data_IF_738120310329
#
_entry.id   IF_738120310329
#
_cell.length_a   1.000
_cell.length_b   1.000
_cell.length_c   1.000
_cell.angle_alpha   90.00
_cell.angle_beta   90.00
_cell.angle_gamma   90.00
#
_symmetry.space_group_name_H-M   'P 1'
#
loop_
_entity.id
_entity.type
_entity.pdbx_description
1 polymer ?
#
# COMPACT_ATOMS: atom_id res chain seq x y z
N UNK A 1 34.38 -2.02 9.55
CA UNK A 1 34.31 -3.79 9.55
C UNK A 1 33.57 -4.72 9.90
N UNK A 2 32.59 -5.33 9.49
CA UNK A 2 32.03 -6.36 10.50
C UNK A 2 31.85 -7.15 8.40
N UNK A 3 33.37 -7.46 8.52
CA UNK A 3 33.34 -8.51 7.17
C UNK A 3 32.98 -9.61 7.70
N UNK A 4 31.88 -10.70 7.70
CA UNK A 4 31.51 -12.38 7.70
C UNK A 4 30.95 -12.76 6.20
N UNK A 5 32.28 -13.30 5.84
CA UNK A 5 32.05 -13.72 4.46
C UNK A 5 30.92 -14.05 3.98
N UNK A 6 30.16 -13.15 3.09
CA UNK A 6 29.50 -13.46 1.86
C UNK A 6 30.28 -14.70 1.00
N UNK A 7 29.93 -15.77 0.43
CA UNK A 7 29.93 -16.76 -0.17
C UNK A 7 31.11 -15.77 -1.51
N UNK A 8 32.24 -16.52 -1.46
CA UNK A 8 33.21 -16.03 -2.49
C UNK A 8 32.64 -16.14 -3.32
N UNK A 9 31.94 -16.51 -3.82
CA UNK A 9 31.33 -17.21 -5.35
C UNK A 9 29.95 -15.84 -5.61
N UNK A 10 29.71 -14.85 -4.79
CA UNK A 10 29.10 -13.44 -4.85
C UNK A 10 29.87 -12.39 -4.74
N UNK A 11 31.14 -12.37 -4.66
CA UNK A 11 31.76 -10.99 -4.63
C UNK A 11 32.01 -10.67 -5.83
N UNK A 12 32.45 -11.22 -7.19
CA UNK A 12 32.26 -10.22 -8.17
C UNK A 12 31.02 -9.60 -8.30
N UNK A 13 29.86 -10.73 -8.32
CA UNK A 13 28.60 -9.94 -9.06
C UNK A 13 28.40 -8.41 -7.30
N UNK A 14 28.68 -9.05 -6.91
CA UNK A 14 28.82 -7.84 -5.62
C UNK A 14 29.91 -6.62 -6.02
N UNK A 15 30.62 -6.70 -6.25
CA UNK A 15 31.70 -6.00 -6.88
C UNK A 15 30.77 -5.18 -7.97
N UNK A 16 30.58 -5.66 -9.35
CA UNK A 16 29.94 -5.24 -10.37
C UNK A 16 28.50 -4.27 -9.96
N UNK A 17 27.70 -4.74 -8.68
CA UNK A 17 26.51 -3.73 -8.38
C UNK A 17 27.36 -3.02 -7.30
N UNK A 18 28.29 -3.09 -6.57
CA UNK A 18 28.88 -1.61 -5.95
C UNK A 18 29.65 -0.94 -6.89
N UNK A 19 29.81 -1.35 -8.14
CA UNK A 19 31.29 -0.53 -8.79
C UNK A 19 30.10 0.31 -9.90
N UNK A 20 30.50 2.12 -9.52
CA UNK A 20 29.67 3.03 -9.67
C UNK A 20 28.31 3.54 -9.48
N UNK A 21 28.23 2.30 -8.27
CA UNK A 21 26.80 3.01 -7.31
C UNK A 21 27.11 3.93 -6.11
N UNK A 22 26.77 4.87 -5.69
CA UNK A 22 26.73 5.34 -4.24
C UNK A 22 25.55 4.85 -2.98
N UNK A 23 26.27 5.26 -1.87
CA UNK A 23 25.29 4.32 -0.57
C UNK A 23 23.92 5.66 -1.06
N UNK A 24 23.11 4.93 -0.87
CA UNK A 24 21.84 5.27 -0.28
C UNK A 24 21.93 6.78 0.74
N UNK A 25 22.74 7.16 1.15
CA UNK A 25 22.90 7.85 2.12
C UNK A 25 24.19 8.05 2.64
N UNK A 26 25.07 8.50 3.23
CA UNK A 26 24.83 10.09 2.82
C UNK A 26 24.96 10.80 1.41
N UNK A 27 25.07 10.08 0.23
CA UNK A 27 25.58 10.40 -1.01
C UNK A 27 24.33 10.80 -1.67
N UNK A 28 22.87 10.44 -1.74
CA UNK A 28 21.64 10.28 -2.41
C UNK A 28 20.31 11.03 -1.44
N UNK A 29 20.70 10.70 -0.23
CA UNK A 29 19.75 11.28 0.64
C UNK A 29 20.46 11.72 2.07
N UNK A 30 20.36 12.93 2.36
CA UNK A 30 20.83 13.56 3.37
C UNK A 30 20.62 12.51 4.88
N UNK A 31 19.30 12.21 5.18
CA UNK A 31 18.79 11.33 6.37
C UNK A 31 17.86 10.39 6.11
N UNK A 32 17.66 8.67 6.42
CA UNK A 32 16.31 8.37 6.58
C UNK A 32 15.65 8.10 7.74
N UNK A 33 14.48 9.05 8.16
CA UNK A 33 13.98 9.36 9.58
C UNK A 33 13.11 7.79 9.63
N UNK A 34 12.33 8.20 10.93
CA UNK A 34 11.68 7.47 11.86
C UNK A 34 9.52 7.54 12.04
N UNK A 35 9.32 7.10 12.00
CA UNK A 35 7.61 7.14 12.13
C UNK A 35 7.66 7.58 13.31
N UNK A 36 6.30 8.44 13.64
CA UNK A 36 6.16 8.74 15.03
C UNK A 36 5.88 7.81 16.37
N UNK A 37 6.41 7.58 17.41
CA UNK A 37 6.26 7.39 18.91
C UNK A 37 5.44 8.61 19.40
N UNK A 38 4.12 8.51 19.88
CA UNK A 38 3.63 9.00 21.65
C UNK A 38 3.94 8.67 22.47
N UNK A 39 4.55 9.85 23.41
CA UNK A 39 4.91 9.64 24.81
C UNK A 39 3.57 8.88 25.39
N UNK A 40 3.68 7.71 25.38
CA UNK A 40 2.68 6.66 26.01
C UNK A 40 2.33 7.05 27.50
N UNK A 41 3.87 7.29 28.29
CA UNK A 41 3.55 7.41 29.67
C UNK A 41 2.51 6.03 30.05
N UNK A 42 1.33 6.43 30.96
CA UNK A 42 0.16 5.32 31.36
C UNK A 42 -1.28 5.59 30.48
N UNK A 43 -1.11 6.24 29.19
CA UNK A 43 -2.22 6.38 28.50
C UNK A 43 -2.20 6.01 26.94
N UNK A 44 -1.53 4.80 26.70
CA UNK A 44 -1.37 4.14 25.27
C UNK A 44 -2.55 4.59 24.38
N UNK A 45 -4.03 4.58 25.22
CA UNK A 45 -5.41 4.32 23.78
C UNK A 45 -5.75 5.87 23.65
N UNK A 46 -5.01 7.12 24.07
CA UNK A 46 -5.85 8.39 23.45
C UNK A 46 -5.13 9.04 22.37
N UNK A 47 -4.11 8.14 21.65
CA UNK A 47 -3.86 8.82 20.28
C UNK A 47 -4.47 8.46 19.28
N UNK A 48 -4.79 7.14 18.87
CA UNK A 48 -5.20 6.57 18.03
C UNK A 48 -6.87 6.38 18.13
N UNK A 49 -7.39 6.33 16.67
CA UNK A 49 -8.98 6.04 16.66
C UNK A 49 -9.01 5.59 15.41
N UNK A 50 -10.46 4.64 15.69
CA UNK A 50 -10.94 4.20 13.81
C UNK A 50 -11.66 4.98 13.35
N UNK A 51 -11.84 4.64 12.00
CA UNK A 51 -12.78 5.24 11.32
C UNK A 51 -14.18 5.54 11.57
N UNK A 52 -15.12 5.09 12.68
CA UNK A 52 -16.33 4.82 13.00
C UNK A 52 -15.82 6.38 14.35
N UNK A 53 -15.04 6.46 14.95
CA UNK A 53 -14.97 7.08 16.18
C UNK A 53 -14.82 8.45 15.17
N UNK A 54 -13.76 8.58 14.48
CA UNK A 54 -12.96 9.81 13.66
C UNK A 54 -14.47 10.45 13.06
N UNK A 55 -15.76 9.45 12.38
CA UNK A 55 -16.85 10.27 11.91
C UNK A 55 -17.73 10.58 12.52
N UNK A 56 -17.54 10.55 14.04
CA UNK A 56 -18.47 10.70 14.84
C UNK A 56 -17.88 12.51 15.84
N UNK A 57 -16.73 12.51 15.02
CA UNK A 57 -16.21 14.12 15.81
C UNK A 57 -16.77 15.16 14.66
N UNK A 58 -16.78 15.88 15.51
CA UNK A 58 -16.80 17.32 15.45
C UNK A 58 -15.67 18.36 13.97
N UNK A 59 -16.03 18.64 13.34
CA UNK A 59 -15.04 19.38 12.63
C UNK A 59 -13.88 20.15 13.32
N UNK A 60 -13.87 20.72 14.36
CA UNK A 60 -12.97 21.25 15.18
C UNK A 60 -11.70 20.23 15.58
N UNK A 61 -12.08 19.03 15.96
CA UNK A 61 -11.86 18.00 16.64
C UNK A 61 -11.49 17.08 15.20
N UNK A 62 -11.61 16.86 14.38
CA UNK A 62 -11.30 15.84 13.00
C UNK A 62 -9.78 16.59 12.84
N UNK A 63 -9.67 18.18 12.48
CA UNK A 63 -8.40 18.75 12.41
C UNK A 63 -7.12 18.51 12.93
N UNK A 64 -7.26 17.95 14.33
CA UNK A 64 -6.42 17.32 14.69
C UNK A 64 -5.69 15.98 14.73
N UNK A 65 -6.38 14.86 14.06
CA UNK A 65 -6.38 14.02 13.13
C UNK A 65 -5.97 13.57 12.28
N UNK A 66 -5.10 12.80 11.55
CA UNK A 66 -4.30 12.92 10.80
C UNK A 66 -4.26 11.14 10.22
N UNK A 67 -4.38 10.78 8.77
CA UNK A 67 -4.52 9.29 8.35
C UNK A 67 -3.22 8.70 9.06
N UNK A 68 -3.48 7.51 9.73
CA UNK A 68 -1.87 7.01 10.36
C UNK A 68 -2.10 5.67 9.92
N UNK A 69 -0.62 4.80 9.45
CA UNK A 69 -0.96 3.96 8.82
C UNK A 69 0.87 3.24 9.35
N UNK A 70 0.55 2.21 9.73
CA UNK A 70 1.12 1.04 10.55
C UNK A 70 2.28 0.68 9.29
N UNK A 71 3.55 -0.44 9.92
CA UNK A 71 4.29 -1.45 8.89
C UNK A 71 3.42 -2.75 8.45
N UNK A 72 2.20 -2.78 9.23
CA UNK A 72 1.27 -3.86 8.97
C UNK A 72 0.22 -3.51 7.51
N UNK A 73 0.54 -2.12 7.54
CA UNK A 73 -0.61 -1.54 6.26
C UNK A 73 0.58 -1.77 5.20
N UNK A 74 1.80 -2.02 5.12
CA UNK A 74 2.92 -1.96 3.99
C UNK A 74 2.64 -3.45 2.95
N UNK A 75 1.75 -3.47 2.55
CA UNK A 75 1.33 -5.11 2.55
C UNK A 75 2.30 -5.88 1.01
N UNK A 76 2.47 -4.65 0.38
CA UNK A 76 3.87 -5.06 -0.77
C UNK A 76 4.12 -3.89 -1.12
N UNK A 77 4.86 -4.45 -2.30
CA UNK A 77 6.09 -3.34 -3.48
C UNK A 77 4.96 -2.27 -3.78
N UNK A 78 5.03 -0.98 -3.29
CA UNK A 78 4.79 -0.01 -4.08
C UNK A 78 2.82 0.08 -3.45
N UNK A 79 2.52 -0.63 -2.15
CA UNK A 79 1.09 -0.67 -1.82
C UNK A 79 1.10 -0.77 -0.61
N UNK A 80 0.38 0.46 -0.30
CA UNK A 80 -0.31 1.12 1.45
C UNK A 80 -1.75 0.34 0.92
N UNK A 81 -1.88 0.32 2.13
CA UNK A 81 -3.89 -0.25 2.19
C UNK A 81 -3.73 0.55 3.69
N UNK A 82 -4.15 1.41 3.61
CA UNK A 82 -5.02 2.25 4.95
C UNK A 82 -5.92 1.71 5.43
N UNK A 83 -6.03 1.40 6.83
CA UNK A 83 -7.19 0.25 7.55
C UNK A 83 -8.20 1.48 8.45
N UNK A 84 -8.26 2.25 8.00
CA UNK A 84 -9.11 3.64 9.24
C UNK A 84 -9.13 4.14 9.91
N UNK A 85 -7.06 4.13 10.57
CA UNK A 85 -6.64 4.34 11.72
C UNK A 85 -6.48 5.61 11.36
N UNK A 86 -6.32 6.73 12.69
CA UNK A 86 -6.15 8.05 13.00
C UNK A 86 -5.05 8.65 13.93
N UNK A 87 -4.74 9.35 13.77
CA UNK A 87 -3.73 9.76 14.65
C UNK A 87 -3.57 10.99 15.17
N UNK A 88 -4.18 11.90 16.89
CA UNK A 88 -4.17 12.77 17.33
C UNK A 88 -2.82 13.17 17.40
N UNK A 89 -2.09 14.20 16.09
CA UNK A 89 -1.05 15.09 16.24
C UNK A 89 -0.58 15.99 17.33
N UNK A 90 -0.19 15.59 18.04
CA UNK A 90 0.04 16.49 19.13
C UNK A 90 1.88 16.38 19.25
N UNK A 91 2.61 17.69 18.40
CA UNK A 91 3.95 17.32 18.60
C UNK A 91 5.03 17.29 20.06
N UNK A 92 4.44 18.08 20.69
CA UNK A 92 5.01 18.22 22.30
C UNK A 92 4.60 16.79 22.76
N UNK A 93 3.99 15.96 22.17
CA UNK A 93 3.54 14.47 22.92
C UNK A 93 4.03 13.46 22.42
N UNK A 94 4.59 13.34 21.16
CA UNK A 94 5.97 12.89 20.56
C UNK A 94 6.86 12.48 21.33
N UNK A 95 7.47 11.35 21.61
CA UNK A 95 8.79 10.88 21.79
C UNK A 95 9.45 10.97 20.90
N UNK A 96 8.90 10.32 19.88
CA UNK A 96 9.80 10.45 18.50
C UNK A 96 8.95 10.74 17.27
N UNK A 97 9.27 11.43 16.48
CA UNK A 97 8.79 11.82 14.91
C UNK A 97 7.66 12.82 15.50
N UNK A 98 8.16 13.77 16.10
CA UNK A 98 7.12 14.78 16.11
C UNK A 98 6.74 16.02 15.52
N UNK A 99 7.59 15.81 14.14
CA UNK A 99 7.97 16.86 13.24
C UNK A 99 6.04 16.72 11.91
N UNK A 100 5.71 17.53 11.86
CA UNK A 100 4.98 17.42 10.86
C UNK A 100 5.36 17.02 9.37
N UNK A 101 6.62 17.99 9.07
CA UNK A 101 7.67 18.29 7.96
C UNK A 101 7.69 16.78 7.41
N UNK A 102 7.59 15.70 8.71
CA UNK A 102 8.43 14.32 8.25
C UNK A 102 6.87 13.66 7.54
N UNK A 103 5.52 14.13 7.26
CA UNK A 103 4.85 13.13 7.32
C UNK A 103 3.73 14.30 5.63
N UNK A 104 4.00 15.60 5.84
CA UNK A 104 3.27 16.86 4.74
C UNK A 104 3.83 17.21 3.70
N UNK A 105 4.66 16.16 3.39
CA UNK A 105 5.92 15.81 1.90
C UNK A 105 5.82 14.63 1.34
N UNK A 106 6.26 14.85 -0.41
CA UNK A 106 5.94 13.07 -0.82
C UNK A 106 7.17 12.53 -0.17
N UNK A 107 7.35 11.28 0.07
CA UNK A 107 7.93 10.43 0.74
C UNK A 107 7.86 8.95 0.65
N UNK A 108 9.13 8.17 0.57
CA UNK A 108 9.24 6.16 0.44
C UNK A 108 9.05 6.30 1.84
N UNK A 109 8.34 5.34 2.33
CA UNK A 109 7.78 4.33 3.66
C UNK A 109 8.39 3.26 3.62
N UNK A 110 8.98 2.61 3.70
CA UNK A 110 9.60 1.61 4.16
C UNK A 110 9.32 0.44 5.40
N UNK A 111 8.73 -0.42 5.34
CA UNK A 111 8.50 -1.22 6.23
C UNK A 111 9.66 -1.98 6.91
N UNK A 112 10.47 -1.63 8.17
CA UNK A 112 11.37 -1.99 8.91
C UNK A 112 11.25 -3.34 9.19
N UNK A 113 10.53 -4.03 9.38
CA UNK A 113 10.32 -5.71 9.15
C UNK A 113 9.17 -6.46 8.28
N UNK A 114 10.05 -7.16 7.47
CA UNK A 114 9.35 -7.88 6.45
C UNK A 114 9.93 -9.24 5.96
N UNK A 115 9.25 -9.99 5.32
CA UNK A 115 10.43 -10.92 4.08
C UNK A 115 11.25 -10.57 3.32
N UNK A 116 10.72 -9.91 2.39
CA UNK A 116 11.30 -8.78 1.71
C UNK A 116 11.44 -7.33 1.79
N UNK A 117 12.68 -6.13 1.46
CA UNK A 117 12.32 -5.19 1.58
C UNK A 117 11.00 -4.90 0.81
N UNK A 118 10.15 -3.79 1.46
CA UNK A 118 9.03 -3.12 1.01
C UNK A 118 8.66 -1.35 0.56
N UNK A 119 9.32 -1.27 0.10
CA UNK A 119 8.85 0.50 -0.23
C UNK A 119 8.05 0.65 -1.11
N UNK A 120 7.41 1.90 -0.66
CA UNK A 120 6.33 2.85 -1.32
C UNK A 120 6.17 3.89 -1.65
N UNK A 121 5.93 4.97 -2.70
CA UNK A 121 6.15 6.18 -2.55
C UNK A 121 4.65 6.69 -2.07
N UNK A 122 4.40 7.40 -1.11
CA UNK A 122 3.46 8.36 -0.49
C UNK A 122 3.54 9.38 -0.89
N UNK A 123 1.99 9.80 -1.44
CA UNK A 123 1.83 11.18 -1.38
C UNK A 123 0.67 11.29 -1.04
N UNK A 124 -0.01 10.67 -0.12
CA UNK A 124 -1.50 10.49 0.68
C UNK A 124 -1.43 11.37 2.22
N UNK A 125 0.77 11.72 2.45
CA UNK A 125 0.57 12.65 3.57
C UNK A 125 0.55 11.97 4.73
N UNK A 126 0.34 10.31 4.54
CA UNK A 126 0.37 9.38 5.66
C UNK A 126 1.56 9.49 7.36
N UNK A 127 0.35 9.63 8.48
CA UNK A 127 1.15 10.04 9.24
C UNK A 127 1.98 8.67 9.85
N UNK A 128 3.36 8.50 9.69
CA UNK A 128 3.86 6.59 9.65
C UNK A 128 4.12 5.98 11.24
N UNK A 129 3.83 5.20 11.75
CA UNK A 129 4.19 4.53 12.86
C UNK A 129 5.91 4.56 12.68
N UNK A 130 6.65 4.16 14.21
CA UNK A 130 7.74 4.01 14.10
C UNK A 130 8.04 3.05 13.69
N UNK A 131 7.59 2.02 13.13
CA UNK A 131 7.63 1.09 12.35
C UNK A 131 7.94 1.21 10.94
N UNK A 132 7.99 2.11 10.70
CA UNK A 132 8.00 2.83 9.41
C UNK A 132 9.12 3.26 9.26
N UNK A 133 10.44 3.23 8.51
CA UNK A 133 11.42 3.98 7.88
C UNK A 133 10.91 5.35 6.46
N UNK A 134 11.39 6.34 6.87
CA UNK A 134 11.17 7.52 5.54
C UNK A 134 11.87 7.87 4.80
N UNK A 135 12.02 8.24 3.45
CA UNK A 135 13.05 8.86 2.71
C UNK A 135 12.20 10.16 1.89
N UNK A 136 13.06 11.31 2.65
CA UNK A 136 11.87 12.87 2.33
C UNK A 136 12.39 12.91 1.07
N UNK A 137 11.56 13.81 0.01
CA UNK A 137 11.70 14.36 -0.96
C UNK A 137 12.69 15.31 -0.63
N UNK A 138 12.53 16.05 0.30
CA UNK A 138 13.36 17.22 0.75
C UNK A 138 14.93 17.19 0.57
N UNK A 139 14.89 15.75 1.21
CA UNK A 139 16.34 15.26 1.37
C UNK A 139 16.93 14.53 0.22
N UNK A 140 16.45 14.18 -0.43
CA UNK A 140 16.52 13.57 -1.82
C UNK A 140 17.28 14.36 -3.25
N UNK A 141 18.22 13.64 -3.58
CA UNK A 141 18.62 14.16 -5.10
C UNK A 141 18.32 13.05 -5.96
N UNK A 142 17.59 12.06 -6.01
CA UNK A 142 16.99 11.50 -7.19
C UNK A 142 15.47 11.85 -7.04
N UNK A 143 14.78 11.10 -8.49
CA UNK A 143 13.50 11.30 -8.49
C UNK A 143 13.16 9.60 -6.88
N UNK A 144 12.13 10.09 -6.50
CA UNK A 144 11.33 8.92 -5.52
C UNK A 144 11.06 8.03 -5.75
N UNK A 145 10.53 8.08 -6.90
CA UNK A 145 9.77 6.54 -7.90
C UNK A 145 10.48 5.87 -8.30
N UNK A 146 12.01 7.23 -9.17
CA UNK A 146 13.06 5.69 -10.02
C UNK A 146 13.81 5.17 -8.30
N UNK A 147 14.04 6.11 -6.75
CA UNK A 147 14.86 5.42 -5.76
C UNK A 147 13.22 4.27 -5.17
N UNK A 148 11.86 4.18 -5.43
CA UNK A 148 11.32 3.36 -4.79
C UNK A 148 11.22 2.10 -5.60
N UNK A 149 11.75 2.42 -7.38
CA UNK A 149 11.72 1.34 -8.08
C UNK A 149 12.93 0.68 -7.76
N UNK A 150 14.26 0.81 -7.35
CA UNK A 150 15.56 0.52 -7.04
C UNK A 150 15.35 -0.45 -5.75
N UNK A 151 14.71 0.23 -5.24
CA UNK A 151 15.05 -0.73 -3.60
C UNK A 151 13.72 -1.92 -3.72
N UNK A 152 12.79 -1.90 -4.08
CA UNK A 152 11.59 -2.71 -4.70
C UNK A 152 12.17 -4.15 -5.62
N UNK A 153 13.44 -3.49 -6.45
CA UNK A 153 14.20 -4.74 -7.04
C UNK A 153 14.65 -5.66 -6.98
N UNK A 154 14.82 -6.91 -7.63
CA UNK A 154 15.08 -8.04 -7.42
C UNK A 154 17.03 -8.04 -6.83
N UNK A 155 17.30 -7.02 -7.49
CA UNK A 155 18.94 -6.41 -7.21
C UNK A 155 19.42 -6.12 -6.04
N UNK A 156 18.01 -5.32 -5.67
CA UNK A 156 18.69 -5.11 -4.14
C UNK A 156 18.57 -5.57 -3.36
N UNK A 157 17.28 -6.18 -3.54
CA UNK A 157 16.82 -7.78 -2.29
C UNK A 157 18.05 -8.75 -2.28
N UNK A 158 18.61 -9.26 -3.24
CA UNK A 158 19.73 -9.76 -3.63
C UNK A 158 20.92 -9.36 -2.85
N UNK A 159 21.39 -8.37 -3.26
CA UNK A 159 22.39 -7.18 -2.25
C UNK A 159 21.92 -7.11 -0.93
N UNK A 160 21.07 -6.81 -0.42
CA UNK A 160 21.23 -6.86 0.55
C UNK A 160 20.88 -8.14 1.54
N UNK A 161 19.93 -9.32 1.26
CA UNK A 161 20.16 -10.64 1.26
C UNK A 161 21.69 -11.37 1.75
N UNK A 162 22.58 -10.70 0.43
CA UNK A 162 23.67 -11.38 0.71
C UNK A 162 24.61 -10.95 1.37
N UNK A 163 24.16 -9.69 1.68
CA UNK A 163 25.46 -9.07 2.58
C UNK A 163 24.80 -8.85 4.26
N UNK A 164 23.62 -9.12 4.56
CA UNK A 164 23.07 -8.59 5.61
C UNK A 164 22.04 -10.12 6.22
N UNK A 165 23.17 -11.17 5.49
CA UNK A 165 22.14 -12.26 6.39
C UNK A 165 21.71 -12.77 7.40
N UNK A 166 23.02 -12.20 8.33
CA UNK A 166 22.72 -12.53 9.62
C UNK A 166 21.67 -11.45 10.49
N UNK A 167 20.93 -10.13 9.96
CA UNK A 167 20.13 -9.82 9.98
C UNK A 167 18.25 -10.39 10.03
N UNK A 168 18.51 -11.89 9.81
CA UNK A 168 17.43 -12.68 9.62
C UNK A 168 16.87 -12.47 11.22
N UNK A 169 15.65 -12.80 11.41
CA UNK A 169 14.75 -12.83 12.61
C UNK A 169 14.03 -14.43 12.12
N UNK A 170 13.83 -14.48 13.32
CA UNK A 170 12.21 -16.02 13.09
C UNK A 170 11.14 -15.57 11.92
N UNK A 171 11.17 -17.65 11.11
CA UNK A 171 10.06 -16.89 10.22
C UNK A 171 10.35 -16.49 8.44
N UNK A 172 11.56 -16.63 8.40
CA UNK A 172 12.33 -16.11 7.71
C UNK A 172 12.89 -14.33 7.05
N UNK A 173 11.82 -13.68 7.79
CA UNK A 173 11.94 -11.89 7.74
C UNK A 173 13.33 -11.36 8.52
N UNK A 174 13.28 -9.76 7.77
CA UNK A 174 14.66 -9.34 8.10
C UNK A 174 13.89 -8.52 8.49
N UNK A 175 15.21 -7.64 9.23
CA UNK A 175 15.02 -6.05 10.06
C UNK A 175 15.99 -4.91 9.00
N UNK A 176 14.98 -4.51 8.43
CA UNK A 176 15.83 -3.12 7.74
C UNK A 176 15.74 -1.87 8.64
N UNK A 177 16.88 -2.40 8.96
CA UNK A 177 17.34 -0.84 10.12
C UNK A 177 18.04 0.43 9.28
N UNK A 178 17.71 1.45 9.29
CA UNK A 178 18.41 2.58 8.81
C UNK A 178 20.13 2.12 8.68
N UNK A 179 20.57 2.17 9.39
CA UNK A 179 22.13 1.10 9.35
C UNK A 179 22.59 0.79 8.12
N UNK A 180 21.78 -0.20 7.58
CA UNK A 180 21.64 -0.75 6.35
C UNK A 180 21.16 -0.66 5.55
N UNK A 181 19.58 0.20 5.46
CA UNK A 181 19.26 0.77 4.42
C UNK A 181 20.55 2.06 3.82
N UNK A 182 20.66 3.07 4.53
CA UNK A 182 22.17 3.46 3.86
C UNK A 182 23.55 3.14 3.38
N UNK A 183 23.32 2.05 3.47
CA UNK A 183 24.27 0.68 2.44
C UNK A 183 23.91 0.76 1.38
N UNK A 184 22.90 0.68 1.26
CA UNK A 184 22.06 0.30 -0.58
C UNK A 184 23.28 0.97 -1.28
N UNK A 185 23.44 0.15 -2.80
CA UNK A 185 24.38 0.64 -3.24
C UNK A 185 23.17 1.27 -4.61
N UNK A 186 22.99 2.52 -4.48
CA UNK A 186 22.24 3.12 -5.63
C UNK A 186 22.96 3.95 -6.90
N UNK A 187 22.44 3.28 -7.74
CA UNK A 187 23.31 3.76 -9.12
C UNK A 187 22.10 5.02 -9.43
N UNK A 188 23.07 6.24 -9.71
CA UNK A 188 22.56 7.16 -10.46
C UNK A 188 22.76 7.03 -12.28
N UNK A 189 21.88 7.80 -12.78
CA UNK A 189 21.90 7.73 -14.41
C UNK A 189 23.32 9.12 -14.75
N UNK A 190 23.91 8.38 -15.16
CA UNK A 190 25.33 9.49 -15.94
C UNK A 190 25.44 9.57 -17.28
N UNK A 191 24.96 9.01 -17.98
CA UNK A 191 24.74 9.38 -19.58
C UNK A 191 22.90 9.33 -19.97
N UNK A 192 23.11 9.57 -21.57
CA UNK A 192 21.92 9.64 -21.94
C UNK A 192 21.08 8.58 -22.22
N UNK A 193 21.69 7.67 -21.81
CA UNK A 193 20.97 6.02 -22.29
C UNK A 193 20.65 6.01 -20.95
N UNK A 194 21.52 5.79 -19.88
CA UNK A 194 21.22 5.25 -18.45
C UNK A 194 19.97 6.46 -17.93
N UNK A 195 19.88 7.49 -18.26
CA UNK A 195 18.64 8.50 -18.03
C UNK A 195 17.42 8.04 -19.04
N UNK A 196 17.51 7.63 -19.83
CA UNK A 196 16.12 6.83 -20.89
C UNK A 196 15.68 5.86 -19.66
N UNK A 197 16.72 5.08 -19.42
CA UNK A 197 16.44 3.53 -18.51
C UNK A 197 15.43 4.33 -16.85
N UNK A 198 16.48 5.38 -16.66
CA UNK A 198 16.20 5.65 -15.45
C UNK A 198 14.12 6.16 -15.44
N UNK A 199 14.34 7.10 -16.75
CA UNK A 199 12.68 7.96 -17.11
C UNK A 199 11.72 6.49 -17.34
N UNK A 200 12.30 5.43 -17.98
CA UNK A 200 11.16 4.07 -18.05
C UNK A 200 10.81 3.43 -16.71
N UNK A 201 11.35 3.39 -16.21
CA UNK A 201 11.37 2.73 -14.93
C UNK A 201 10.39 3.89 -14.22
N UNK A 202 10.79 5.03 -14.31
CA UNK A 202 9.79 5.59 -13.41
C UNK A 202 8.74 5.71 -14.12
N UNK A 203 8.67 5.61 -15.04
CA UNK A 203 6.77 5.71 -15.90
C UNK A 203 6.31 3.97 -15.67
N UNK A 204 7.12 2.95 -15.34
CA UNK A 204 6.74 1.73 -15.06
C UNK A 204 6.19 1.78 -13.17
N UNK A 205 7.04 2.28 -12.37
CA UNK A 205 6.09 3.14 -11.28
C UNK A 205 4.80 3.95 -11.08
N UNK A 206 4.96 4.94 -12.42
CA UNK A 206 3.56 5.58 -12.00
C UNK A 206 2.53 4.93 -12.45
N UNK A 207 2.75 3.80 -13.58
CA UNK A 207 1.73 2.72 -13.55
C UNK A 207 1.31 1.94 -12.71
N UNK A 208 2.58 1.59 -12.35
CA UNK A 208 1.94 0.43 -10.63
C UNK A 208 0.83 1.15 -9.80
N UNK A 209 1.65 2.11 -9.25
CA UNK A 209 1.18 3.31 -8.53
C UNK A 209 -0.33 3.55 -8.57
N UNK A 210 -0.51 3.77 -9.92
CA UNK A 210 -1.95 3.90 -10.43
C UNK A 210 -3.10 2.65 -10.34
N UNK A 211 -2.28 1.57 -10.66
CA UNK A 211 -3.03 0.25 -10.58
C UNK A 211 -3.44 -0.02 -9.55
N UNK A 212 -2.23 -0.08 -8.29
CA UNK A 212 -2.38 -0.14 -6.87
C UNK A 212 -3.62 0.84 -6.55
N UNK A 213 -3.60 2.17 -6.43
CA UNK A 213 -4.84 3.10 -6.49
C UNK A 213 -5.80 2.36 -6.99
N UNK A 214 -5.91 2.09 -7.95
CA UNK A 214 -7.50 1.42 -8.63
C UNK A 214 -7.89 0.08 -8.11
N UNK A 215 -7.26 -1.06 -7.41
CA UNK A 215 -7.07 -2.48 -6.68
C UNK A 215 -7.91 -1.95 -5.65
N UNK A 216 -6.78 -1.07 -4.59
CA UNK A 216 -7.42 -0.26 -3.34
C UNK A 216 -9.18 0.12 -3.61
N UNK A 217 -9.37 1.05 -4.73
CA UNK A 217 -10.77 1.94 -4.50
C UNK A 217 -12.05 0.36 -5.34
N UNK A 218 -11.32 -1.01 -5.96
CA UNK A 218 -12.23 -1.82 -6.59
C UNK A 218 -12.51 -2.37 -5.10
N UNK A 219 -11.02 -3.11 -3.64
CA UNK A 219 -11.09 -3.75 -2.57
C UNK A 219 -12.21 -2.83 -1.76
N UNK A 220 -12.45 -1.59 -2.31
CA UNK A 220 -12.67 -0.56 -0.85
C UNK A 220 -14.23 -0.40 -1.67
N UNK A 221 -15.14 -1.36 -2.51
CA UNK A 221 -16.40 -0.62 -3.11
C UNK A 221 -17.55 -1.27 -2.44
N UNK A 222 -18.76 -0.32 -1.93
CA UNK A 222 -19.21 0.70 -2.73
C UNK A 222 -18.10 2.28 -2.21
N UNK A 223 -17.58 2.11 -1.24
CA UNK A 223 -17.27 4.15 -0.35
C UNK A 223 -16.62 4.66 -1.34
N UNK A 224 -15.20 3.98 -1.83
CA UNK A 224 -14.91 5.26 -3.26
C UNK A 224 -15.71 5.92 -3.72
N UNK A 225 -16.35 4.65 -4.76
CA UNK A 225 -16.65 5.30 -5.86
C UNK A 225 -18.19 5.90 -5.18
N UNK A 226 -19.28 5.77 -4.24
CA UNK A 226 -20.08 6.85 -3.61
C UNK A 226 -19.56 7.91 -3.05
N UNK A 227 -18.61 8.17 -2.39
CA UNK A 227 -17.72 9.29 -2.26
C UNK A 227 -17.60 10.19 -3.20
N UNK A 228 -16.81 9.78 -4.18
CA UNK A 228 -16.54 10.60 -5.20
C UNK A 228 -17.97 10.99 -5.92
N UNK A 229 -18.97 10.46 -5.99
CA UNK A 229 -20.32 11.03 -7.03
C UNK A 229 -20.51 12.14 -5.98
N UNK A 230 -20.23 11.77 -4.15
CA UNK A 230 -20.97 12.65 -2.93
C UNK A 230 -20.30 14.05 -3.20
N UNK A 231 -18.58 14.18 -3.24
CA UNK A 231 -17.62 15.00 -3.30
C UNK A 231 -18.18 15.81 -4.74
N UNK A 232 -18.29 15.60 -5.69
CA UNK A 232 -18.71 16.01 -6.91
C UNK A 232 -19.90 16.83 -7.27
N UNK A 233 -20.51 16.10 -6.38
CA UNK A 233 -22.24 16.83 -5.91
C UNK A 233 -22.98 16.20 -7.19
N UNK A 234 -22.91 14.85 -7.52
CA UNK A 234 -23.60 14.46 -8.89
C UNK A 234 -24.86 13.65 -7.82
N UNK A 235 -24.49 13.20 -6.56
CA UNK A 235 -25.23 12.53 -5.19
C UNK A 235 -25.61 12.95 -4.31
N UNK A 236 -26.53 13.96 -3.78
CA UNK A 236 -27.14 14.32 -2.79
C UNK A 236 -27.82 13.71 -1.83
N UNK A 237 -28.13 12.56 -2.15
CA UNK A 237 -29.45 11.67 -1.12
C UNK A 237 -28.86 10.59 -1.56
N UNK A 238 -28.93 9.77 -0.48
CA UNK A 238 -29.05 8.06 -0.33
C UNK A 238 -29.52 7.86 0.91
N UNK A 239 -29.77 6.36 0.49
CA UNK A 239 -30.19 5.13 1.79
C UNK A 239 -29.56 4.62 2.22
N UNK A 240 -29.74 4.04 3.44
CA UNK A 240 -29.18 3.06 4.22
C UNK A 240 -29.65 1.90 4.06
N UNK A 241 -29.33 0.50 3.43
CA UNK A 241 -29.03 -1.00 3.92
C UNK A 241 -28.28 -1.09 5.14
N UNK A 242 -28.98 -1.79 5.96
CA UNK A 242 -28.29 -2.50 7.66
C UNK A 242 -28.66 -3.96 7.35
N UNK A 243 -27.39 -4.65 7.73
CA UNK A 243 -27.19 -5.74 7.62
C UNK A 243 -26.28 -6.35 9.14
N UNK A 244 -26.87 -6.96 9.78
CA UNK A 244 -26.06 -7.47 11.15
C UNK A 244 -25.83 -9.41 10.64
N UNK A 245 -24.24 -9.87 10.76
CA UNK A 245 -24.10 -10.76 10.45
C UNK A 245 -24.09 -12.01 11.43
N UNK A 246 -25.72 -13.38 11.62
CA UNK A 246 -25.37 -14.08 12.30
C UNK A 246 -24.84 -14.85 12.42
N UNK A 247 -23.13 -14.41 11.69
CA UNK A 247 -22.08 -15.48 11.55
C UNK A 247 -20.90 -14.90 11.19
N UNK A 248 -19.66 -15.25 11.16
CA UNK A 248 -18.56 -14.76 10.29
C UNK A 248 -18.68 -15.14 8.90
N UNK A 249 -18.17 -14.45 8.28
CA UNK A 249 -18.19 -14.40 6.51
C UNK A 249 -16.85 -14.74 6.67
N UNK A 250 -16.06 -15.21 5.55
CA UNK A 250 -15.22 -15.53 4.74
C UNK A 250 -15.36 -14.91 3.27
N UNK A 251 -14.80 -14.16 2.56
CA UNK A 251 -14.76 -14.52 0.75
C UNK A 251 -16.49 -14.93 0.63
N UNK A 252 -17.05 -13.64 0.81
CA UNK A 252 -18.28 -13.89 0.97
C UNK A 252 -18.76 -13.58 -0.67
N UNK A 253 -19.71 -14.72 -1.27
CA UNK A 253 -20.26 -14.79 -2.29
C UNK A 253 -22.08 -14.74 -2.52
N UNK A 254 -22.47 -13.46 -1.92
CA UNK A 254 -24.26 -13.26 -2.39
C UNK A 254 -24.37 -13.54 -3.77
N UNK A 255 -26.39 -14.01 -3.20
CA UNK A 255 -26.82 -14.66 -4.26
C UNK A 255 -28.31 -13.63 -4.28
N UNK A 256 -28.80 -13.45 -5.15
CA UNK A 256 -29.87 -12.74 -5.78
C UNK A 256 -31.25 -13.69 -5.72
N UNK A 257 -32.29 -13.56 -4.72
CA UNK A 257 -33.28 -14.87 -5.17
C UNK A 257 -34.80 -13.82 -5.12
N UNK A 258 -35.58 -14.36 -5.02
CA UNK A 258 -37.45 -13.75 -4.98
C UNK A 258 -37.67 -14.60 -3.77
N UNK A 259 -38.02 -13.90 -3.21
CA UNK A 259 -38.92 -14.36 -2.09
C UNK A 259 -40.59 -13.73 -1.89
N UNK A 260 -41.59 -14.45 -2.41
CA UNK A 260 -43.13 -14.37 -2.97
C UNK A 260 -43.07 -12.45 -3.69
N UNK A 261 -43.08 -11.73 -2.81
CA UNK A 261 -43.35 -9.97 -3.01
C UNK A 261 -41.92 -9.45 -2.75
N UNK A 262 -41.31 -9.57 -2.54
CA UNK A 262 -39.88 -9.09 -2.50
C UNK A 262 -38.40 -9.57 -3.17
N UNK A 263 -37.43 -8.88 -3.61
CA UNK A 263 -36.18 -9.31 -3.81
C UNK A 263 -35.09 -9.31 -2.39
N UNK A 264 -34.48 -10.24 -2.33
CA UNK A 264 -33.63 -10.54 -1.08
C UNK A 264 -31.96 -11.29 -1.69
N UNK A 265 -31.50 -10.57 -1.09
CA UNK A 265 -30.14 -11.10 -1.17
C UNK A 265 -29.62 -12.11 -0.29
N UNK A 266 -29.36 -13.65 -0.88
CA UNK A 266 -29.29 -14.62 0.45
C UNK A 266 -27.55 -14.53 0.50
N UNK A 267 -27.06 -14.86 1.77
CA UNK A 267 -25.84 -14.81 1.92
C UNK A 267 -25.76 -16.45 3.19
N UNK A 268 -24.87 -17.04 2.08
CA UNK A 268 -24.79 -18.47 2.85
C UNK A 268 -25.79 -19.12 2.69
N UNK A 269 -26.29 -20.05 4.02
CA UNK A 269 -27.30 -20.53 4.55
C UNK A 269 -28.15 -19.60 4.92
N UNK A 270 -27.92 -19.18 5.62
CA UNK A 270 -29.11 -18.85 7.40
C UNK A 270 -29.58 -17.07 6.94
N UNK A 271 -28.54 -16.46 6.34
CA UNK A 271 -28.75 -14.83 6.45
C UNK A 271 -29.32 -14.05 4.89
N UNK A 272 -30.09 -13.56 4.72
CA UNK A 272 -30.95 -13.10 3.81
C UNK A 272 -31.27 -11.45 4.32
N UNK A 273 -30.96 -10.30 3.17
CA UNK A 273 -31.05 -9.16 3.57
C UNK A 273 -32.31 -8.61 2.40
N UNK A 274 -33.32 -8.30 3.37
CA UNK A 274 -34.66 -7.76 2.82
C UNK A 274 -34.73 -6.55 3.28
N UNK A 275 -34.37 -5.58 1.89
CA UNK A 275 -34.91 -4.09 1.80
C UNK A 275 -35.58 -3.73 1.09
N UNK A 276 -36.97 -2.75 1.40
CA UNK A 276 -37.92 -2.34 0.16
C UNK A 276 -36.76 -1.57 -0.64
N UNK A 277 -35.82 -1.12 -0.67
CA UNK A 277 -34.60 -0.31 -1.24
C UNK A 277 -33.89 -1.30 -2.52
N UNK A 278 -34.15 -2.47 -2.29
CA UNK A 278 -33.96 -3.41 -3.26
C UNK A 278 -35.10 -3.90 -4.43
N UNK A 279 -35.56 -2.98 -5.09
CA UNK A 279 -37.04 -3.03 -6.18
C UNK A 279 -36.76 -3.02 -7.60
N UNK A 280 -35.45 -3.14 -8.21
CA UNK A 280 -35.03 -3.41 -9.34
C UNK A 280 -33.34 -4.25 -9.29
N UNK A 281 -33.20 -4.79 -10.59
CA UNK A 281 -32.15 -5.99 -10.79
C UNK A 281 -30.77 -4.99 -10.71
N UNK A 282 -30.89 -3.45 -10.74
CA UNK A 282 -29.13 -2.92 -11.12
C UNK A 282 -28.99 -2.41 -9.27
N UNK A 283 -30.10 -2.23 -8.26
CA UNK A 283 -29.96 -1.80 -7.10
C UNK A 283 -29.43 -3.35 -6.45
N UNK A 284 -30.24 -4.59 -6.62
CA UNK A 284 -29.54 -6.18 -6.19
C UNK A 284 -27.89 -6.03 -6.51
N UNK A 285 -27.76 -5.89 -8.19
CA UNK A 285 -26.36 -5.82 -8.52
C UNK A 285 -25.59 -5.06 -7.15
N UNK A 286 -25.86 -3.65 -7.05
CA UNK A 286 -24.71 -3.04 -6.47
C UNK A 286 -24.92 -3.84 -4.98
N UNK A 287 -25.51 -3.62 -4.18
CA UNK A 287 -25.67 -4.65 -2.99
C UNK A 287 -24.98 -5.65 -2.95
N UNK A 288 -24.59 -6.94 -4.16
CA UNK A 288 -24.38 -8.09 -4.00
C UNK A 288 -22.75 -7.48 -4.46
N UNK A 289 -22.21 -6.57 -5.28
CA UNK A 289 -20.94 -5.91 -5.09
C UNK A 289 -20.27 -5.43 -4.35
N UNK A 290 -21.48 -5.09 -3.12
CA UNK A 290 -20.70 -4.61 -1.90
C UNK A 290 -20.54 -5.52 -1.34
N UNK A 291 -20.78 -6.67 -0.84
CA UNK A 291 -20.21 -7.27 0.27
C UNK A 291 -19.92 -8.44 -0.60
N UNK A 292 -19.57 -8.71 -2.02
CA UNK A 292 -18.72 -9.80 -2.47
C UNK A 292 -16.79 -10.09 -2.33
N UNK A 293 -16.65 -10.85 -1.85
CA UNK A 293 -15.33 -11.37 -2.05
C UNK A 293 -15.08 -10.39 -0.31
N UNK A 294 -15.60 -10.02 0.28
CA UNK A 294 -15.72 -9.39 1.82
C UNK A 294 -15.71 -10.69 3.03
N UNK A 295 -14.83 -10.27 4.18
CA UNK A 295 -15.05 -10.93 5.34
C UNK A 295 -15.71 -10.00 6.15
N UNK A 296 -16.93 -10.66 6.93
CA UNK A 296 -17.62 -9.85 7.61
C UNK A 296 -17.59 -10.84 9.45
N UNK A 297 -17.62 -9.94 10.49
CA UNK A 297 -17.73 -10.75 11.87
C UNK A 297 -18.88 -11.16 12.17
N UNK A 298 -19.08 -11.96 12.74
CA UNK A 298 -20.33 -12.28 13.81
C UNK A 298 -20.97 -10.60 14.76
N UNK A 299 -22.07 -10.49 14.58
CA UNK A 299 -22.54 -9.29 15.27
C UNK A 299 -22.14 -8.06 15.17
N UNK A 300 -21.58 -7.80 14.13
CA UNK A 300 -21.02 -6.18 13.47
C UNK A 300 -21.42 -5.97 12.12
N UNK A 301 -22.58 -4.45 13.00
CA UNK A 301 -23.18 -4.24 11.74
C UNK A 301 -22.63 -3.55 10.55
N UNK A 302 -23.19 -3.84 9.23
CA UNK A 302 -22.68 -3.58 8.15
C UNK A 302 -23.79 -2.78 7.95
N UNK A 303 -23.43 -1.31 7.40
CA UNK A 303 -24.17 -0.80 6.63
C UNK A 303 -23.71 -0.43 5.30
N UNK A 304 -24.39 -0.33 4.15
CA UNK A 304 -24.39 0.20 2.98
C UNK A 304 -24.82 1.18 2.47
N UNK A 305 -24.20 1.95 1.59
CA UNK A 305 -24.91 2.91 1.66
C UNK A 305 -25.08 3.27 0.30
N UNK A 306 -26.83 3.44 -0.34
CA UNK A 306 -26.52 3.11 -1.98
C UNK A 306 -27.72 4.39 -2.33
N UNK A 307 -27.20 5.27 -3.53
CA UNK A 307 -27.96 6.25 -4.18
C UNK A 307 -29.35 5.84 -4.15
N UNK A 308 -29.97 7.42 -4.46
CA UNK A 308 -31.64 7.23 -4.39
C UNK A 308 -31.73 7.10 -5.95
N UNK A 309 -30.88 7.59 -6.83
CA UNK A 309 -30.49 7.47 -8.46
C UNK A 309 -30.48 6.52 -8.80
N UNK A 310 -31.05 6.04 -9.50
CA UNK A 310 -30.60 4.46 -10.64
C UNK A 310 -29.57 4.90 -11.18
N UNK A 311 -29.82 6.14 -12.13
CA UNK A 311 -28.29 6.40 -12.62
C UNK A 311 -26.91 6.92 -12.06
N UNK A 312 -27.01 6.98 -10.48
CA UNK A 312 -25.63 7.22 -10.17
C UNK A 312 -25.41 5.87 -9.72
N UNK A 313 -26.32 4.72 -9.52
CA UNK A 313 -26.05 3.64 -9.35
C UNK A 313 -25.38 2.81 -10.27
N UNK A 314 -25.81 3.05 -11.89
CA UNK A 314 -25.79 2.51 -13.34
C UNK A 314 -23.89 3.32 -13.53
N UNK A 315 -23.84 4.19 -13.28
CA UNK A 315 -22.54 5.25 -13.09
C UNK A 315 -21.64 4.24 -12.56
N UNK A 316 -21.90 3.90 -10.97
CA UNK A 316 -20.85 3.47 -10.14
C UNK A 316 -20.80 2.02 -10.71
N UNK A 317 -21.32 1.31 -11.24
CA UNK A 317 -21.14 0.26 -11.28
C UNK A 317 -20.41 0.01 -12.81
N UNK A 318 -20.43 0.71 -13.65
CA UNK A 318 -20.09 0.71 -14.79
C UNK A 318 -18.41 1.46 -14.47
N UNK A 319 -18.03 2.50 -13.43
CA UNK A 319 -16.72 2.47 -13.26
C UNK A 319 -16.25 1.20 -12.84
N UNK A 320 -16.70 0.35 -11.93
CA UNK A 320 -16.09 -0.41 -11.03
C UNK A 320 -16.19 -1.78 -12.28
N UNK A 321 -16.60 -1.95 -13.37
CA UNK A 321 -16.35 -2.84 -13.85
C UNK A 321 -15.38 -2.99 -15.22
N UNK A 322 -15.51 -1.20 -14.87
CA UNK A 322 -14.15 -0.52 -16.10
C UNK A 322 -12.32 -0.56 -15.05
N UNK A 323 -12.64 -0.48 -13.94
CA UNK A 323 -11.70 -0.94 -13.05
C UNK A 323 -11.00 -2.37 -12.85
N UNK A 324 -11.85 -2.93 -13.06
CA UNK A 324 -11.86 -4.76 -12.95
C UNK A 324 -10.99 -5.25 -14.07
N UNK A 325 -12.01 -4.18 -15.37
CA UNK A 325 -11.42 -4.72 -16.50
C UNK A 325 -9.87 -4.07 -16.67
N UNK A 326 -9.52 -2.89 -15.91
CA UNK A 326 -8.05 -2.60 -16.31
C UNK A 326 -7.21 -3.13 -15.23
N UNK A 327 -7.40 -3.92 -14.08
CA UNK A 327 -6.85 -5.00 -12.82
C UNK A 327 -6.54 -5.85 -13.83
N UNK A 328 -7.35 -7.05 -14.76
CA UNK A 328 -7.02 -7.82 -15.77
C UNK A 328 -6.13 -7.61 -16.71
N UNK A 329 -6.20 -6.55 -17.11
CA UNK A 329 -5.13 -6.25 -18.50
C UNK A 329 -3.93 -6.23 -18.52
N UNK A 330 -3.38 -5.75 -17.14
CA UNK A 330 -1.87 -5.35 -17.13
C UNK A 330 -2.05 -6.27 -15.32
N UNK A 331 -1.29 -6.97 -14.78
CA UNK A 331 -0.95 -7.07 -14.10
C UNK A 331 0.39 -6.60 -13.84
N UNK A 332 0.13 -6.00 -12.04
CA UNK A 332 1.28 -4.84 -11.41
C UNK A 332 2.92 -5.93 -11.36
N UNK A 333 2.56 -7.48 -11.27
CA UNK A 333 3.91 -8.40 -11.40
C UNK A 333 4.94 -8.60 -12.57
N UNK A 334 3.53 -8.29 -13.75
CA UNK A 334 4.37 -8.12 -15.30
C UNK A 334 5.40 -6.38 -15.19
N UNK A 335 4.61 -5.42 -15.00
CA UNK A 335 5.44 -4.25 -14.47
C UNK A 335 6.52 -4.05 -13.57
N UNK A 336 6.31 -5.10 -12.50
CA UNK A 336 7.74 -5.40 -11.85
C UNK A 336 8.64 -6.30 -12.15
N UNK A 337 7.87 -7.17 -13.42
CA UNK A 337 9.40 -7.69 -13.87
C UNK A 337 10.08 -6.97 -14.67
N UNK A 338 9.46 -6.28 -15.91
CA UNK A 338 9.72 -4.99 -16.64
C UNK A 338 10.94 -4.27 -15.89
N UNK A 339 10.28 -3.33 -14.56
CA UNK A 339 11.32 -2.73 -13.72
C UNK A 339 12.77 -3.88 -13.44
N UNK A 340 12.79 -4.97 -13.16
CA UNK A 340 13.47 -6.03 -12.49
C UNK A 340 15.00 -6.00 -13.99
N UNK A 341 14.36 -5.96 -15.19
CA UNK A 341 15.18 -6.27 -16.29
C UNK A 341 15.90 -4.52 -16.51
N UNK A 342 15.19 -3.40 -16.71
CA UNK A 342 15.88 -2.61 -16.83
C UNK A 342 16.13 -2.23 -15.53
N UNK A 343 16.58 -2.74 -14.55
CA UNK A 343 17.60 -2.38 -13.56
C UNK A 343 18.23 -3.32 -13.97
N UNK A 344 18.28 -4.48 -14.34
CA UNK A 344 19.79 -5.02 -14.24
C UNK A 344 20.72 -4.59 -15.87
N UNK A 345 19.48 -3.75 -16.72
CA UNK A 345 20.59 -3.24 -17.91
C UNK A 345 21.18 -1.83 -17.10
N UNK A 346 20.52 -1.16 -16.30
CA UNK A 346 21.51 0.06 -15.95
C UNK A 346 22.35 -0.61 -15.47
N UNK A 347 22.71 -1.43 -14.22
CA UNK A 347 23.88 -2.17 -13.65
C UNK A 347 24.21 -2.54 -14.36
N UNK A 348 24.40 -3.11 -15.76
CA UNK A 348 25.20 -3.61 -16.73
C UNK A 348 25.64 -5.19 -16.61
N UNK A 349 24.71 -6.21 -15.83
CA UNK A 349 23.95 -6.97 -15.58
C UNK A 349 24.21 -8.23 -16.96
N UNK A 350 24.81 -9.07 -17.14
CA UNK A 350 24.61 -10.12 -18.06
C UNK A 350 23.69 -11.33 -17.39
N UNK A 351 23.48 -12.32 -18.56
CA UNK A 351 22.21 -13.22 -18.26
C UNK A 351 22.68 -14.15 -17.36
N UNK A 352 23.71 -13.95 -16.97
CA UNK A 352 25.05 -14.96 -15.99
C UNK A 352 24.25 -14.59 -14.52
N UNK A 353 24.67 -13.26 -14.58
CA UNK A 353 24.59 -12.12 -13.23
C UNK A 353 22.88 -12.50 -12.85
N UNK A 354 21.82 -12.19 -13.73
CA UNK A 354 20.89 -11.92 -13.38
C UNK A 354 19.98 -13.55 -13.03
N UNK A 355 21.00 -14.83 -13.49
CA UNK A 355 20.59 -16.10 -13.40
C UNK A 355 20.88 -16.46 -11.48
N UNK A 356 22.08 -15.91 -11.31
CA UNK A 356 22.58 -15.68 -9.93
C UNK A 356 21.78 -15.25 -8.69
N UNK A 357 21.63 -14.36 -9.40
CA UNK A 357 20.26 -13.16 -8.51
C UNK A 357 19.07 -14.13 -8.16
N UNK A 358 18.76 -14.25 -9.03
CA UNK A 358 17.10 -15.39 -8.97
C UNK A 358 17.02 -16.53 -8.35
N UNK A 359 18.20 -17.14 -9.01
CA UNK A 359 18.39 -18.76 -8.01
C UNK A 359 18.96 -18.38 -6.65
N UNK A 360 19.70 -17.70 -6.38
CA UNK A 360 19.51 -17.44 -4.89
C UNK A 360 18.66 -16.34 -3.95
N UNK A 361 17.64 -15.73 -4.41
CA UNK A 361 16.34 -15.46 -4.42
C UNK A 361 15.37 -16.37 -4.03
N UNK A 362 15.39 -17.52 -4.87
CA UNK A 362 14.18 -18.57 -4.59
C UNK A 362 14.32 -19.49 -3.67
N UNK A 363 15.34 -19.16 -2.23
CA UNK A 363 15.91 -19.58 -1.37
C UNK A 363 14.75 -18.84 -0.53
N UNK A 364 14.74 -17.91 -0.24
CA UNK A 364 13.75 -17.15 0.43
C UNK A 364 12.21 -17.03 0.73
#
# INVERSE_FOLDING_TARGET
MFDFSLPEEFLPLISKIVNKSVKLSPDIVSDIKRGLRPDTGKFKDRFFIGLDEFSHLTADEKRLYKKHIRGEDIIGKYRVAWKGEYVKFEPEKMAEGGKKELYEQPKIVIKEIGKNLRASYDNEKYYCAKSIHLILEENSKADLKYLTALLNSQLLDFYFKSRFYLNRLGRGSFRYREQFLKQFPIKLPQTPAEQKLADEITSLVEQILSLAKTEQRVEGFPDPYFDELLDSGEIDEFDEIRWTPKRAYKDLEPQAAKEEWARVIVIGKNDVISSSKIYNDIREKYVIESLRGKNFSKDKEVIIRIPRSDSAIEKILSQLEADKKRLAQTPISELEDDINELVYELYGLDEEDKKVIEEFLERF
#
